data_IF_571618087157
#
_entry.id   IF_571618087157
#
_cell.length_a   1.000
_cell.length_b   1.000
_cell.length_c   1.000
_cell.angle_alpha   90.00
_cell.angle_beta   90.00
_cell.angle_gamma   90.00
#
_symmetry.space_group_name_H-M   'P 1'
#
loop_
_entity.id
_entity.type
_entity.pdbx_description
1 polymer ?
#
# COMPACT_ATOMS: atom_id res chain seq x y z
N UNK A 1 11.19 -2.02 -0.45
CA UNK A 1 9.49 -2.44 0.35
C UNK A 1 9.68 -4.16 0.12
N UNK A 2 8.66 -4.66 1.27
CA UNK A 2 9.02 -5.72 1.64
C UNK A 2 7.84 -6.63 0.15
N UNK A 3 6.81 -6.34 0.25
CA UNK A 3 5.97 -5.97 -0.63
C UNK A 3 5.21 -5.87 -1.57
N UNK A 4 5.14 -6.19 -3.21
CA UNK A 4 4.87 -5.69 -4.31
C UNK A 4 3.39 -6.07 -4.41
N UNK A 5 2.57 -7.08 -3.71
CA UNK A 5 1.18 -7.67 -4.71
C UNK A 5 0.70 -8.04 -2.47
N UNK A 6 -0.78 -7.89 -2.96
CA UNK A 6 -1.28 -8.24 -1.63
C UNK A 6 -2.77 -8.29 -2.10
N UNK A 7 -3.71 -8.97 -1.14
CA UNK A 7 -5.12 -9.10 -1.60
C UNK A 7 -5.84 -7.83 -1.36
N UNK A 8 -7.05 -7.88 -2.01
CA UNK A 8 -7.64 -6.48 -2.53
C UNK A 8 -8.32 -6.04 -1.11
N UNK A 9 -8.93 -7.35 0.35
CA UNK A 9 -9.07 -6.71 1.21
C UNK A 9 -8.05 -6.07 2.07
N UNK A 10 -6.92 -5.71 1.73
CA UNK A 10 -5.72 -5.32 2.75
C UNK A 10 -5.69 -5.77 4.02
N UNK A 11 -4.99 -5.04 5.01
CA UNK A 11 -5.11 -5.45 6.18
C UNK A 11 -3.52 -6.40 6.30
N UNK A 12 -2.80 -6.20 5.59
CA UNK A 12 -1.79 -6.73 5.33
C UNK A 12 -0.24 -5.84 5.93
N UNK A 13 0.92 -6.06 6.68
CA UNK A 13 1.86 -5.26 6.59
C UNK A 13 3.00 -4.93 5.83
N UNK A 14 3.04 -3.91 5.24
CA UNK A 14 3.91 -3.41 4.24
C UNK A 14 5.28 -2.68 5.31
N UNK A 15 6.70 -3.23 5.36
CA UNK A 15 7.75 -2.90 5.60
C UNK A 15 8.65 -2.63 4.59
N UNK A 16 8.68 -0.79 4.50
CA UNK A 16 9.55 -0.45 3.83
C UNK A 16 10.73 0.17 4.92
N UNK A 17 11.73 0.31 3.66
CA UNK A 17 13.03 0.40 3.66
C UNK A 17 13.85 1.58 3.12
N UNK A 18 14.13 2.66 3.93
CA UNK A 18 14.35 3.87 2.96
C UNK A 18 16.05 4.62 3.70
N UNK A 19 16.02 5.88 3.48
CA UNK A 19 16.61 7.03 4.30
C UNK A 19 16.04 7.86 4.53
N UNK A 20 16.59 8.89 6.05
CA UNK A 20 16.19 10.17 6.30
C UNK A 20 14.87 9.61 6.36
N UNK A 21 13.78 8.94 6.49
CA UNK A 21 13.11 9.54 7.29
C UNK A 21 12.23 10.39 8.17
N UNK A 22 11.64 11.33 8.16
CA UNK A 22 11.44 12.48 9.26
C UNK A 22 9.63 12.34 9.52
N UNK A 23 9.43 13.15 10.19
CA UNK A 23 7.60 13.52 10.86
C UNK A 23 7.13 13.44 9.57
N UNK A 24 6.01 13.19 9.26
CA UNK A 24 5.03 13.42 8.25
C UNK A 24 5.30 12.49 7.18
N UNK A 25 5.57 11.02 7.47
CA UNK A 25 5.56 9.95 5.74
C UNK A 25 4.36 9.80 5.82
N UNK A 26 3.97 9.18 4.96
CA UNK A 26 2.60 8.66 4.02
C UNK A 26 3.35 7.60 2.53
N UNK A 27 2.26 7.08 2.94
CA UNK A 27 2.56 6.15 1.58
C UNK A 27 0.82 6.44 0.67
N UNK A 28 1.28 6.47 -0.45
CA UNK A 28 -0.04 6.69 -1.59
C UNK A 28 0.20 5.73 -2.51
N UNK A 29 -1.19 4.79 -2.38
CA UNK A 29 -1.88 4.35 -3.65
C UNK A 29 -2.50 4.76 -4.18
N UNK A 30 -2.15 4.92 -5.72
CA UNK A 30 -2.84 5.13 -6.79
C UNK A 30 -3.51 4.54 -8.09
N UNK A 31 -4.78 4.57 -8.62
CA UNK A 31 -5.04 3.97 -9.54
C UNK A 31 -5.13 4.69 -10.71
N UNK A 32 -5.04 4.10 -12.28
CA UNK A 32 -5.40 4.92 -13.44
C UNK A 32 -6.92 5.58 -13.00
N UNK A 33 -7.88 4.90 -12.62
CA UNK A 33 -9.16 5.12 -12.44
C UNK A 33 -9.23 6.31 -10.98
N UNK A 34 -9.08 7.26 -10.70
CA UNK A 34 -8.83 8.22 -9.87
C UNK A 34 -8.67 6.93 -8.21
N UNK A 35 -8.80 6.41 -7.93
CA UNK A 35 -9.02 5.58 -6.92
C UNK A 35 -7.31 5.91 -6.25
N UNK A 36 -7.40 6.57 -4.58
CA UNK A 36 -6.09 7.08 -4.38
C UNK A 36 -6.46 6.36 -2.79
N UNK A 37 -5.53 5.93 -2.26
CA UNK A 37 -5.78 6.22 -0.67
C UNK A 37 -4.08 6.70 -0.19
N UNK A 38 -4.16 6.61 0.98
CA UNK A 38 -3.03 7.59 2.01
C UNK A 38 -3.07 6.78 3.22
N UNK A 39 -1.74 6.37 3.39
CA UNK A 39 -1.47 5.02 4.76
C UNK A 39 -0.59 6.22 5.71
N UNK A 40 -0.62 6.10 6.69
CA UNK A 40 0.17 6.67 7.59
C UNK A 40 1.27 5.24 8.36
N UNK A 41 2.36 5.61 8.72
CA UNK A 41 3.00 4.33 9.31
C UNK A 41 2.13 4.15 10.72
N UNK A 42 2.50 3.00 11.06
CA UNK A 42 2.37 2.97 12.81
C UNK A 42 3.49 3.70 13.49
N UNK A 43 3.22 5.02 14.30
CA UNK A 43 4.71 5.56 14.78
C UNK A 43 5.14 5.09 15.40
N UNK A 44 4.85 3.91 16.20
CA UNK A 44 5.42 3.08 17.38
C UNK A 44 6.83 2.13 16.29
N UNK A 45 6.63 2.10 14.99
CA UNK A 45 7.63 1.17 14.16
C UNK A 45 8.61 2.37 13.32
N UNK A 46 8.16 3.48 13.34
CA UNK A 46 9.00 4.68 12.73
C UNK A 46 10.54 4.87 12.91
N UNK A 47 11.43 4.10 12.49
CA UNK A 47 12.71 4.97 12.57
C UNK A 47 13.52 5.78 11.22
N UNK A 48 14.35 6.15 11.16
CA UNK A 48 15.18 7.46 10.29
C UNK A 48 15.33 6.50 8.59
N UNK A 49 15.34 5.11 8.91
CA UNK A 49 15.60 4.04 7.94
C UNK A 49 14.59 3.12 7.74
N UNK A 50 13.64 3.14 8.43
CA UNK A 50 12.48 1.81 7.93
C UNK A 50 11.13 2.38 8.36
N UNK A 51 9.86 1.81 8.07
CA UNK A 51 8.84 1.84 9.04
C UNK A 51 7.80 1.19 8.52
N UNK A 52 6.59 0.69 9.77
CA UNK A 52 5.59 -0.32 8.87
C UNK A 52 4.42 0.48 9.01
N UNK A 53 3.73 -0.14 7.58
CA UNK A 53 2.27 0.40 7.08
C UNK A 53 1.02 -0.83 6.96
N UNK A 54 -0.14 -0.39 7.23
CA UNK A 54 -1.02 -1.17 6.60
C UNK A 54 -1.20 -0.84 5.17
N UNK A 55 -1.34 -1.84 4.52
CA UNK A 55 -1.77 -2.20 2.85
C UNK A 55 -3.51 -1.88 3.45
N UNK A 56 -3.70 -0.96 2.33
CA UNK A 56 -5.25 -0.28 2.39
C UNK A 56 -6.43 -1.02 1.54
N UNK A 57 -7.34 -1.47 2.36
CA UNK A 57 -8.12 -2.26 1.37
C UNK A 57 -8.57 -1.71 -0.30
N UNK A 58 -8.39 -2.27 -1.28
CA UNK A 58 -8.58 -1.59 -2.97
C UNK A 58 -9.93 -1.60 -3.03
N UNK A 59 -10.79 -0.32 -3.01
CA UNK A 59 -12.30 -0.03 -3.50
C UNK A 59 -12.38 0.57 -4.96
N UNK A 60 -11.24 0.39 -5.75
CA UNK A 60 -11.38 0.75 -6.87
C UNK A 60 -11.43 -0.50 -7.69
N UNK A 61 -12.19 -0.41 -9.24
CA UNK A 61 -12.73 -1.35 -9.77
C UNK A 61 -11.65 -2.41 -10.48
N UNK A 62 -12.22 -3.84 -10.00
CA UNK A 62 -11.29 -4.96 -9.98
C UNK A 62 -12.46 -6.10 -10.39
N UNK A 63 -13.74 -5.50 -10.92
CA UNK A 63 -14.83 -6.36 -11.44
C UNK A 63 -14.20 -7.46 -11.90
N UNK A 64 -13.83 -8.13 -12.52
CA UNK A 64 -13.89 -9.49 -13.71
C UNK A 64 -12.00 -9.72 -13.50
N UNK A 65 -10.83 -8.71 -13.42
CA UNK A 65 -9.66 -8.94 -13.06
C UNK A 65 -9.67 -9.68 -12.30
N UNK A 66 -8.45 -10.57 -12.20
CA UNK A 66 -7.95 -10.91 -11.36
C UNK A 66 -7.00 -10.26 -11.02
N UNK A 67 -6.35 -9.10 -10.77
CA UNK A 67 -5.70 -8.54 -10.41
C UNK A 67 -5.72 -6.95 -10.87
N UNK A 68 -5.43 -5.93 -9.73
CA UNK A 68 -5.51 -4.19 -10.50
C UNK A 68 -4.16 -3.86 -10.08
N UNK A 69 -3.57 -3.16 -10.89
CA UNK A 69 -2.24 -2.61 -10.49
C UNK A 69 -2.13 -1.07 -10.28
N UNK A 70 -1.64 -0.43 -9.27
CA UNK A 70 -2.11 0.49 -8.75
C UNK A 70 -0.17 1.03 -8.89
N UNK A 71 -0.07 2.07 -8.71
CA UNK A 71 1.23 2.92 -8.08
C UNK A 71 1.55 3.58 -6.84
N UNK A 72 2.62 3.05 -6.21
CA UNK A 72 2.57 3.18 -4.88
C UNK A 72 3.96 3.78 -4.37
N UNK A 73 3.92 5.11 -3.78
CA UNK A 73 4.81 6.36 -3.40
C UNK A 73 4.98 6.36 -2.09
N UNK A 74 6.40 6.52 -1.48
CA UNK A 74 6.42 7.51 -0.46
C UNK A 74 6.51 8.85 -0.39
N UNK A 75 5.73 9.74 0.72
CA UNK A 75 6.05 11.01 0.98
C UNK A 75 6.55 11.41 2.11
N UNK A 76 7.57 11.87 2.11
CA UNK A 76 8.01 12.28 3.33
C UNK A 76 8.17 13.85 3.81
N UNK A 77 7.95 15.03 4.13
CA UNK A 77 7.35 16.06 4.38
C UNK A 77 6.68 16.32 2.45
N UNK A 78 7.59 17.42 1.71
CA UNK A 78 7.48 18.26 0.39
C UNK A 78 8.19 16.38 -0.72
N UNK A 79 9.08 15.45 -0.21
CA UNK A 79 9.78 14.76 -1.03
C UNK A 79 8.87 13.53 -1.42
N UNK A 80 9.14 13.25 -2.78
CA UNK A 80 8.40 11.58 -2.99
C UNK A 80 9.44 10.86 -2.87
N UNK A 81 9.50 9.50 -3.12
CA UNK A 81 10.13 8.65 -3.94
C UNK A 81 9.50 8.38 -5.07
N UNK A 82 10.72 7.58 -5.73
CA UNK A 82 10.20 7.21 -7.11
C UNK A 82 8.78 6.34 -7.08
N UNK A 83 7.97 6.15 -7.86
CA UNK A 83 7.14 5.41 -8.24
C UNK A 83 7.00 3.92 -8.26
N UNK A 84 6.80 2.98 -7.35
CA UNK A 84 6.79 1.04 -7.74
C UNK A 84 5.55 1.12 -8.25
N UNK A 85 5.25 -0.42 -8.76
CA UNK A 85 4.11 -0.72 -9.05
C UNK A 85 4.03 -1.86 -7.75
N UNK A 86 2.90 -1.73 -7.75
CA UNK A 86 2.08 -2.73 -6.67
C UNK A 86 0.70 -3.28 -6.94
N UNK A 87 0.66 -4.70 -6.96
CA UNK A 87 -0.60 -5.52 -7.83
C UNK A 87 -1.19 -5.85 -6.54
N UNK A 88 -3.08 -5.36 -6.12
CA UNK A 88 -3.99 -6.41 -5.11
C UNK A 88 -4.20 -7.20 -6.35
N UNK A 89 -4.28 -8.34 -5.64
CA UNK A 89 -4.73 -9.57 -5.89
C UNK A 89 -6.56 -9.35 -5.73
N UNK A 90 -7.31 -10.47 -6.29
CA UNK A 90 -8.78 -10.79 -6.41
C UNK A 90 -8.62 -11.61 -4.61
N UNK A 91 -9.23 -11.13 -3.92
CA UNK A 91 -9.38 -12.29 -2.74
C UNK A 91 -10.22 -13.52 -3.21
N UNK A 92 -9.51 -14.53 -2.69
CA UNK A 92 -9.95 -16.12 -2.48
C UNK A 92 -11.04 -15.72 -1.82
N UNK A 93 -12.61 -16.39 -2.82
CA UNK A 93 -13.81 -16.66 -1.58
C UNK A 93 -13.33 -17.88 -0.79
N UNK A 94 -13.29 -17.24 0.49
CA UNK A 94 -13.39 -18.37 1.30
C UNK A 94 -14.67 -18.55 1.31
N UNK A 95 -14.76 -19.86 0.90
CA UNK A 95 -15.85 -20.70 1.14
C UNK A 95 -16.32 -20.84 2.44
N UNK A 96 -16.96 -20.17 3.86
CA UNK A 96 -17.73 -20.17 4.71
C UNK A 96 -18.59 -21.15 4.66
N UNK A 97 -18.05 -22.63 4.91
CA UNK A 97 -19.16 -23.85 4.87
C UNK A 97 -20.25 -23.63 5.88
N UNK A 98 -21.64 -24.21 4.89
CA UNK A 98 -22.91 -23.99 6.04
C UNK A 98 -22.37 -25.00 6.93
#
# INVERSE_FOLDING_TARGET
MSRMRSYANGGDELFVIGRNFTKDLKVIFEHESSWREVVEPEMDYVTQNHFICKIPAFTGPMFQAAQAKVLMKVKCGDKFSESCTFLYLKNRYNFAGF
#
